data_IF_681398583722
#
_entry.id   IF_681398583722
#
_cell.length_a   1.000
_cell.length_b   1.000
_cell.length_c   1.000
_cell.angle_alpha   90.00
_cell.angle_beta   90.00
_cell.angle_gamma   90.00
#
_symmetry.space_group_name_H-M   'P 1'
#
loop_
_entity.id
_entity.type
_entity.pdbx_description
1 polymer ?
#
# COMPACT_ATOMS: atom_id res chain seq x y z
N UNK A 1 50.52 -13.39 14.18
CA UNK A 1 49.28 -13.62 13.33
C UNK A 1 48.13 -12.88 13.18
N UNK A 2 48.06 -11.89 12.48
CA UNK A 2 46.94 -10.49 12.49
C UNK A 2 45.74 -11.32 12.06
N UNK A 3 44.70 -11.21 12.65
CA UNK A 3 43.54 -11.63 12.75
C UNK A 3 42.92 -10.05 11.87
N UNK A 4 42.52 -10.29 10.42
CA UNK A 4 41.68 -9.73 9.98
C UNK A 4 40.14 -10.07 10.38
N UNK A 5 39.35 -9.43 11.15
CA UNK A 5 38.25 -9.37 11.88
C UNK A 5 37.20 -8.95 10.00
N UNK A 6 36.65 -10.27 9.38
CA UNK A 6 36.11 -9.72 8.92
C UNK A 6 34.41 -9.45 8.94
N UNK A 7 34.09 -8.12 9.03
CA UNK A 7 33.04 -7.52 8.96
C UNK A 7 31.65 -8.46 7.71
N UNK A 8 30.71 -9.57 8.36
CA UNK A 8 29.83 -9.41 7.79
C UNK A 8 28.89 -8.79 8.22
N UNK A 9 28.67 -8.16 6.68
CA UNK A 9 27.33 -7.47 6.87
C UNK A 9 25.93 -8.29 6.49
N UNK A 10 25.28 -8.55 8.37
CA UNK A 10 24.29 -9.52 8.42
C UNK A 10 23.17 -8.16 7.73
N UNK A 11 22.89 -8.67 6.81
CA UNK A 11 21.34 -8.60 5.97
C UNK A 11 20.22 -8.67 6.18
N UNK A 12 19.95 -8.28 7.90
CA UNK A 12 18.84 -8.76 8.53
C UNK A 12 17.34 -8.80 7.26
N UNK A 13 17.09 -9.78 7.28
CA UNK A 13 15.75 -10.04 6.66
C UNK A 13 14.46 -9.26 6.95
N UNK A 14 14.29 -7.52 6.67
CA UNK A 14 13.27 -7.18 6.91
C UNK A 14 12.04 -8.01 6.65
N UNK A 15 11.65 -7.90 7.97
CA UNK A 15 10.13 -8.79 8.43
C UNK A 15 9.42 -8.10 8.33
N UNK A 16 9.09 -8.16 6.82
CA UNK A 16 7.69 -7.69 6.09
C UNK A 16 6.36 -8.40 6.80
N UNK A 17 5.80 -7.40 7.32
CA UNK A 17 4.40 -7.81 7.45
C UNK A 17 3.46 -8.34 6.76
N UNK A 18 3.48 -9.89 6.35
CA UNK A 18 2.56 -10.37 5.72
C UNK A 18 1.26 -10.46 5.66
N UNK A 19 0.49 -9.96 5.23
CA UNK A 19 -0.70 -9.71 5.29
C UNK A 19 -1.95 -10.50 3.70
N UNK A 20 -3.23 -10.34 4.68
CA UNK A 20 -4.34 -11.23 3.35
C UNK A 20 -5.19 -10.26 3.23
N UNK A 21 -5.04 -8.53 3.38
CA UNK A 21 -6.15 -7.53 3.25
C UNK A 21 -5.34 -5.95 3.80
N UNK A 22 -5.24 -5.35 2.61
CA UNK A 22 -4.89 -3.86 3.37
C UNK A 22 -5.95 -2.64 2.76
N UNK A 23 -6.14 -1.96 3.39
CA UNK A 23 -6.70 -0.21 3.00
C UNK A 23 -5.73 0.62 3.21
N UNK A 24 -5.91 2.12 2.24
CA UNK A 24 -5.32 3.10 2.30
C UNK A 24 -5.85 4.08 3.51
N UNK A 25 -4.70 4.79 4.07
CA UNK A 25 -5.57 5.72 4.80
C UNK A 25 -5.09 7.11 5.08
N UNK A 26 -5.94 8.39 4.91
CA UNK A 26 -5.32 9.59 4.66
C UNK A 26 -4.92 10.28 6.24
N UNK A 27 -4.51 11.07 6.30
CA UNK A 27 -4.42 12.35 7.27
C UNK A 27 -3.95 13.47 6.79
N UNK A 28 -5.24 14.64 7.00
CA UNK A 28 -5.53 15.78 6.22
C UNK A 28 -5.57 16.87 7.68
N UNK A 29 -4.39 16.66 9.02
CA UNK A 29 -4.79 17.34 9.98
C UNK A 29 -5.57 16.94 10.69
N UNK A 30 -6.79 16.28 10.80
CA UNK A 30 -7.67 15.78 11.12
C UNK A 30 -8.25 14.17 11.60
N UNK A 31 -6.99 13.64 11.83
CA UNK A 31 -6.82 12.71 12.48
C UNK A 31 -6.65 11.16 11.07
N UNK A 32 -6.50 9.91 11.21
CA UNK A 32 -6.58 8.99 10.03
C UNK A 32 -8.07 8.60 9.48
N UNK A 33 -8.02 8.79 8.44
CA UNK A 33 -9.86 8.24 7.76
C UNK A 33 -9.10 7.79 6.34
N UNK A 34 -10.13 6.51 6.37
CA UNK A 34 -10.22 5.36 5.72
C UNK A 34 -10.42 6.28 4.26
N UNK A 35 -9.61 5.52 3.19
CA UNK A 35 -9.70 6.27 1.68
C UNK A 35 -9.75 5.23 0.65
N UNK A 36 -10.91 5.07 -0.27
CA UNK A 36 -11.51 4.14 -0.75
C UNK A 36 -10.86 4.15 -2.19
N UNK A 37 -10.62 5.27 -2.55
CA UNK A 37 -10.15 5.49 -4.04
C UNK A 37 -8.45 5.40 -4.30
N UNK A 38 -7.98 6.11 -2.92
CA UNK A 38 -6.48 5.78 -2.61
C UNK A 38 -6.51 4.18 -3.09
N UNK A 39 -7.08 3.19 -1.92
CA UNK A 39 -6.85 2.00 -1.96
C UNK A 39 -7.04 1.09 -3.13
N UNK A 40 -8.01 1.66 -4.21
CA UNK A 40 -8.66 0.79 -5.44
C UNK A 40 -6.92 1.43 -5.89
N UNK A 41 -6.49 2.31 -6.33
CA UNK A 41 -5.39 3.20 -7.25
C UNK A 41 -4.24 2.38 -6.85
N UNK A 42 -3.89 2.00 -5.39
CA UNK A 42 -2.48 1.42 -4.74
C UNK A 42 -3.40 -0.01 -5.15
N UNK A 43 -4.12 -0.89 -5.31
CA UNK A 43 -4.34 -2.23 -5.11
C UNK A 43 -4.23 -2.38 -6.38
N UNK A 44 -4.62 -1.52 -7.42
CA UNK A 44 -4.51 -2.03 -8.57
C UNK A 44 -3.42 -1.86 -9.69
N UNK A 45 -2.67 -0.76 -9.02
CA UNK A 45 -1.28 -0.24 -9.90
C UNK A 45 -0.73 -1.14 -9.22
N UNK A 46 -0.37 -1.56 -8.01
CA UNK A 46 1.04 -2.07 -7.67
C UNK A 46 0.99 -4.04 -7.35
N UNK A 47 -0.31 -4.00 -7.57
CA UNK A 47 -0.89 -5.88 -6.91
C UNK A 47 -1.75 -6.82 -8.13
N UNK A 48 -2.21 -5.91 -9.12
CA UNK A 48 -2.99 -6.55 -9.91
C UNK A 48 -2.80 -8.20 -10.41
N UNK A 49 -1.60 -8.43 -9.96
CA UNK A 49 -1.50 -9.90 -10.09
C UNK A 49 -1.33 -11.03 -9.34
N UNK A 50 -1.66 -10.17 -7.42
CA UNK A 50 -1.57 -11.02 -6.63
C UNK A 50 -2.41 -10.65 -5.56
N UNK A 51 -3.46 -9.28 -5.76
CA UNK A 51 -4.49 -9.37 -5.30
C UNK A 51 -5.56 -8.54 -5.77
N UNK A 52 -6.76 -8.53 -5.59
CA UNK A 52 -7.67 -7.98 -6.05
C UNK A 52 -8.65 -6.77 -5.14
N UNK A 53 -8.97 -5.61 -5.59
CA UNK A 53 -9.87 -5.03 -4.17
C UNK A 53 -11.15 -5.35 -4.37
N UNK A 54 -11.71 -5.80 -3.45
CA UNK A 54 -12.93 -6.04 -3.12
C UNK A 54 -13.56 -5.21 -3.06
N UNK A 55 -14.92 -4.22 -4.05
CA UNK A 55 -15.34 -3.52 -3.72
C UNK A 55 -16.79 -3.55 -2.30
N UNK A 56 -16.69 -4.48 -2.04
CA UNK A 56 -18.05 -5.17 -0.58
C UNK A 56 -16.90 -4.59 0.42
N UNK A 57 -15.80 -5.00 0.41
CA UNK A 57 -15.21 -4.65 1.64
C UNK A 57 -14.58 -3.30 1.59
N UNK A 58 -14.20 -2.77 0.77
CA UNK A 58 -13.27 -1.72 0.50
C UNK A 58 -11.69 -2.08 0.21
N UNK A 59 -11.06 -3.04 0.11
CA UNK A 59 -9.93 -3.59 0.45
C UNK A 59 -9.08 -4.35 -0.20
N UNK A 60 -7.39 -3.90 -0.41
CA UNK A 60 -6.91 -4.68 -1.51
C UNK A 60 -7.18 -6.32 -0.94
N UNK A 61 -7.67 -7.08 -1.42
CA UNK A 61 -7.46 -8.84 -0.86
C UNK A 61 -6.63 -9.65 -1.57
N UNK A 62 -5.20 -10.23 -1.03
CA UNK A 62 -4.67 -11.03 -1.95
C UNK A 62 -5.23 -12.35 -2.10
N UNK A 63 -4.97 -12.44 -3.43
CA UNK A 63 -5.03 -13.79 -4.39
C UNK A 63 -5.14 -15.17 -3.27
N UNK A 64 -5.26 -16.17 -3.22
CA UNK A 64 -4.68 -17.49 -2.87
C UNK A 64 -3.28 -18.02 -3.14
N UNK A 65 -2.95 -18.27 -1.97
CA UNK A 65 -1.28 -18.45 -1.79
C UNK A 65 -0.48 -17.18 -2.09
N UNK A 66 -1.27 -16.16 -1.54
CA UNK A 66 -0.48 -14.84 -1.74
C UNK A 66 -0.55 -14.26 -0.66
N UNK A 67 0.48 -13.14 -0.62
CA UNK A 67 0.47 -12.31 0.92
C UNK A 67 0.47 -10.86 0.49
N UNK A 68 0.17 -9.98 1.02
CA UNK A 68 0.87 -8.12 0.68
C UNK A 68 1.56 -7.82 1.78
N UNK A 69 3.12 -7.57 1.25
CA UNK A 69 3.90 -6.76 1.80
C UNK A 69 3.29 -5.72 2.79
N UNK A 70 2.73 -5.53 4.00
CA UNK A 70 2.24 -4.38 4.71
C UNK A 70 3.30 -3.20 4.65
N UNK A 71 4.86 -3.00 4.50
CA UNK A 71 5.31 -2.28 4.62
C UNK A 71 5.37 -1.79 3.49
N UNK A 72 5.67 -2.78 2.18
CA UNK A 72 5.18 -1.81 1.56
C UNK A 72 3.80 -1.35 0.99
N UNK A 73 2.80 -1.97 0.94
CA UNK A 73 1.49 -1.40 0.55
C UNK A 73 1.22 -0.32 1.91
N UNK A 74 1.89 -0.42 2.78
CA UNK A 74 1.59 1.03 2.81
C UNK A 74 2.90 2.39 2.39
N UNK A 75 4.14 1.87 1.87
CA UNK A 75 4.88 2.89 1.17
C UNK A 75 3.94 3.46 0.22
N UNK A 76 3.34 2.49 -0.90
CA UNK A 76 2.56 2.79 -1.85
C UNK A 76 1.48 3.81 -1.05
N UNK A 77 0.85 3.79 -0.37
CA UNK A 77 -0.26 4.36 -0.12
C UNK A 77 0.58 5.94 0.56
N UNK A 78 1.35 5.71 1.37
CA UNK A 78 2.20 7.17 1.57
C UNK A 78 2.32 8.02 0.27
N UNK A 79 3.20 7.30 -0.73
CA UNK A 79 3.65 8.21 -1.85
C UNK A 79 2.14 8.35 -2.72
N UNK A 80 1.38 7.77 -2.92
CA UNK A 80 -0.37 7.93 -3.61
C UNK A 80 -0.68 8.97 -3.06
N UNK A 81 -0.67 9.22 -1.74
CA UNK A 81 -1.40 10.19 -1.23
C UNK A 81 -0.42 11.36 -1.06
N UNK A 82 0.60 11.53 -1.13
CA UNK A 82 1.50 12.97 -1.62
C UNK A 82 1.36 13.06 -3.18
N UNK A 83 1.91 12.32 -3.84
CA UNK A 83 2.11 12.48 -5.43
C UNK A 83 0.59 12.54 -6.18
N UNK A 84 -0.23 12.44 -5.61
CA UNK A 84 -1.95 11.97 -6.32
C UNK A 84 -1.93 10.84 -6.71
N UNK A 85 -3.40 10.48 -6.85
CA UNK A 85 -4.16 9.57 -7.07
C UNK A 85 -5.38 9.98 -7.71
N UNK A 86 -5.68 8.84 -8.90
CA UNK A 86 -7.15 9.73 -9.82
C UNK A 86 -8.16 9.14 -9.17
N UNK A 87 -9.48 9.63 -8.93
CA UNK A 87 -10.77 9.62 -8.78
C UNK A 87 -11.25 8.32 -9.70
N UNK A 88 -11.69 7.54 -8.84
CA UNK A 88 -12.58 6.17 -9.67
C UNK A 88 -14.07 6.18 -9.60
N UNK A 89 -14.21 6.06 -11.09
CA UNK A 89 -15.25 5.54 -11.16
C UNK A 89 -15.47 4.57 -12.32
N UNK A 90 -16.54 4.14 -11.82
CA UNK A 90 -17.39 2.85 -12.63
C UNK A 90 -16.34 1.59 -12.53
N UNK A 91 -15.99 1.59 -11.17
CA UNK A 91 -14.75 0.72 -11.27
C UNK A 91 -13.35 1.06 -11.75
N UNK A 92 -13.25 1.83 -12.54
CA UNK A 92 -12.00 1.67 -13.53
C UNK A 92 -11.37 3.36 -12.56
N UNK A 93 -9.90 3.74 -12.55
CA UNK A 93 -9.55 4.41 -11.98
C UNK A 93 -9.60 5.92 -13.49
N UNK A 94 -10.01 7.32 -13.05
CA UNK A 94 -10.56 7.93 -13.86
C UNK A 94 -9.01 9.00 -14.13
N UNK A 95 -8.20 9.09 -15.29
CA UNK A 95 -7.23 9.75 -15.48
C UNK A 95 -7.47 11.00 -16.28
N UNK A 96 -8.90 11.19 -16.52
CA UNK A 96 -9.27 12.17 -17.07
C UNK A 96 -9.63 13.73 -16.34
N UNK A 97 -9.77 13.20 -14.97
CA UNK A 97 -10.01 13.76 -14.00
C UNK A 97 -8.66 14.36 -12.92
N UNK A 98 -9.05 15.76 -11.86
CA UNK A 98 -7.41 16.05 -11.43
C UNK A 98 -7.25 15.16 -10.51
N UNK A 99 -5.93 14.84 -10.37
CA UNK A 99 -5.67 14.00 -8.96
C UNK A 99 -5.85 14.28 -8.00
N UNK A 100 -6.59 13.88 -6.87
CA UNK A 100 -6.46 13.87 -5.66
C UNK A 100 -5.37 13.96 -4.39
N UNK A 101 -5.15 14.42 -3.56
CA UNK A 101 -3.95 14.63 -2.70
C UNK A 101 -4.58 14.71 -1.05
N UNK A 102 -3.22 14.10 -0.53
CA UNK A 102 -3.54 14.02 1.26
C UNK A 102 -1.74 14.66 1.48
N UNK A 103 -2.25 15.35 2.27
CA UNK A 103 -1.26 15.73 3.61
C UNK A 103 -0.74 14.42 3.52
N UNK A 104 -0.87 13.35 4.45
CA UNK A 104 0.02 12.16 4.44
C UNK A 104 -1.03 11.08 4.04
N UNK A 105 -0.22 9.51 3.67
CA UNK A 105 -0.51 8.53 3.51
C UNK A 105 -0.23 7.68 4.67
N UNK A 106 -1.20 6.64 4.60
CA UNK A 106 -0.85 5.01 5.45
C UNK A 106 -1.67 4.19 4.82
N UNK A 107 -1.62 2.58 5.49
CA UNK A 107 -2.70 1.88 5.31
C UNK A 107 -2.98 0.95 6.97
N UNK A 108 -3.68 0.41 7.04
CA UNK A 108 -4.40 -0.43 8.06
C UNK A 108 -4.07 -2.01 6.83
N UNK A 109 -3.57 -3.01 7.60
CA UNK A 109 -3.13 -4.02 6.92
C UNK A 109 -3.79 -5.14 8.06
N UNK A 110 -4.28 -6.37 7.70
CA UNK A 110 -4.96 -7.47 8.31
C UNK A 110 -4.49 -8.93 7.57
N UNK A 111 -5.12 -9.65 8.77
CA UNK A 111 -4.69 -11.12 8.29
C UNK A 111 -6.38 -12.12 7.74
#
# INVERSE_FOLDING_TARGET
MRLLITLMPFLLPVMASDHKQCDCQVNNGKGWEYDWQLTFNACVDNYSRTAEYDTGAGRCIANPHTRLDGDRFYNNCKFLAKNGYYPVVNGAIDTTQPKLTAQQGGSGCYN
#
